data_IF_525311821955
#
_entry.id   IF_525311821955
#
_cell.length_a   1.000
_cell.length_b   1.000
_cell.length_c   1.000
_cell.angle_alpha   90.00
_cell.angle_beta   90.00
_cell.angle_gamma   90.00
#
_symmetry.space_group_name_H-M   'P 1'
#
loop_
_entity.id
_entity.type
_entity.pdbx_description
1 polymer ?
#
# COMPACT_ATOMS: atom_id res chain seq x y z
N UNK A 1 -9.60 -1.51 -17.12
CA UNK A 1 -10.54 -0.54 -15.70
C UNK A 1 -11.69 -1.22 -16.92
N UNK A 2 -12.53 -1.00 -17.58
CA UNK A 2 -13.47 -0.96 -18.48
C UNK A 2 -14.19 -2.68 -18.08
N UNK A 3 -13.28 -3.67 -18.53
CA UNK A 3 -13.30 -5.11 -17.73
C UNK A 3 -13.76 -5.29 -16.39
N UNK A 4 -13.35 -4.66 -15.74
CA UNK A 4 -13.51 -4.85 -14.64
C UNK A 4 -14.81 -4.18 -13.65
N UNK A 5 -15.23 -3.12 -14.41
CA UNK A 5 -16.65 -2.55 -14.23
C UNK A 5 -17.72 -3.26 -14.67
N UNK A 6 -17.47 -3.79 -16.16
CA UNK A 6 -18.19 -4.60 -16.52
C UNK A 6 -18.65 -5.84 -16.40
N UNK A 7 -17.83 -6.46 -15.78
CA UNK A 7 -17.58 -8.20 -15.17
C UNK A 7 -17.76 -8.08 -13.69
N UNK A 8 -17.68 -7.09 -12.77
CA UNK A 8 -17.59 -7.55 -11.35
C UNK A 8 -18.64 -6.29 -10.71
N UNK A 9 -19.48 -6.42 -9.87
CA UNK A 9 -20.61 -5.87 -9.26
C UNK A 9 -19.60 -4.86 -8.01
N UNK A 10 -20.52 -3.84 -7.88
CA UNK A 10 -20.03 -3.20 -6.22
C UNK A 10 -20.17 -3.86 -5.36
N UNK A 11 -19.55 -3.90 -4.06
CA UNK A 11 -20.25 -4.65 -3.20
C UNK A 11 -19.93 -6.00 -2.68
N UNK A 12 -20.18 -6.54 -1.67
CA UNK A 12 -19.72 -8.15 -1.41
C UNK A 12 -20.33 -9.05 -1.86
N UNK A 13 -19.80 -10.29 -2.64
CA UNK A 13 -20.20 -11.32 -2.73
C UNK A 13 -19.66 -11.94 -1.63
N UNK A 14 -21.05 -13.25 -1.88
CA UNK A 14 -20.80 -14.15 -0.55
C UNK A 14 -20.27 -15.67 -1.50
N UNK A 15 -19.62 -16.13 -0.85
CA UNK A 15 -19.41 -17.61 -0.94
C UNK A 15 -20.41 -18.19 -1.88
N UNK A 16 -21.56 -18.55 -1.71
CA UNK A 16 -22.99 -19.29 -2.43
C UNK A 16 -22.56 -18.73 -3.75
N UNK A 17 -22.71 -17.17 -3.69
CA UNK A 17 -23.08 -16.62 -5.09
C UNK A 17 -21.73 -16.75 -5.68
N UNK A 18 -20.47 -16.94 -5.47
CA UNK A 18 -18.92 -17.23 -5.86
C UNK A 18 -19.30 -18.79 -6.63
N UNK A 19 -19.64 -19.77 -6.03
CA UNK A 19 -19.91 -21.15 -6.22
C UNK A 19 -20.81 -21.24 -7.51
N UNK A 20 -21.84 -20.57 -7.41
CA UNK A 20 -22.77 -20.07 -8.66
C UNK A 20 -22.43 -19.96 -9.88
N UNK A 21 -21.58 -18.53 -9.85
CA UNK A 21 -21.04 -18.10 -10.85
C UNK A 21 -20.19 -19.26 -11.10
N UNK A 22 -18.65 -19.30 -10.60
CA UNK A 22 -18.21 -20.53 -10.99
C UNK A 22 -18.99 -21.92 -11.25
N UNK A 23 -19.60 -22.11 -11.26
CA UNK A 23 -20.61 -23.64 -11.07
C UNK A 23 -20.19 -24.90 -10.51
N UNK A 24 -19.02 -24.44 -8.93
CA UNK A 24 -18.99 -25.50 -8.20
C UNK A 24 -19.46 -25.73 -7.03
N UNK A 25 -18.82 -26.71 -6.38
CA UNK A 25 -19.08 -26.68 -4.89
C UNK A 25 -18.49 -25.91 -3.98
N UNK A 26 -18.35 -25.62 -2.66
CA UNK A 26 -18.07 -24.97 -1.70
C UNK A 26 -16.46 -26.17 -1.73
N UNK A 27 -16.55 -27.81 -1.82
CA UNK A 27 -15.41 -28.17 -1.17
C UNK A 27 -14.54 -28.07 -2.43
N UNK A 28 -14.92 -27.25 -3.71
CA UNK A 28 -14.11 -27.62 -4.44
C UNK A 28 -13.47 -26.03 -4.70
N UNK A 29 -14.28 -24.94 -3.94
CA UNK A 29 -13.71 -24.07 -4.36
C UNK A 29 -12.58 -23.72 -2.66
N UNK A 30 -12.98 -24.22 -1.95
CA UNK A 30 -12.07 -24.54 -0.53
C UNK A 30 -10.90 -25.44 -1.05
N UNK A 31 -10.53 -26.23 -2.27
CA UNK A 31 -9.49 -27.16 -2.09
C UNK A 31 -8.56 -25.80 -3.34
N UNK A 32 -9.15 -25.83 -4.35
CA UNK A 32 -8.29 -24.82 -5.57
C UNK A 32 -8.17 -23.40 -5.11
N UNK A 33 -9.15 -22.60 -4.10
CA UNK A 33 -9.14 -20.90 -4.75
C UNK A 33 -8.55 -20.30 -3.39
N UNK A 34 -8.60 -21.25 -2.11
CA UNK A 34 -8.63 -20.84 -0.66
C UNK A 34 -7.83 -21.83 -0.07
N UNK A 35 -7.10 -20.84 0.62
CA UNK A 35 -6.41 -21.25 1.67
C UNK A 35 -6.59 -21.92 3.13
N UNK A 36 -6.16 -22.77 4.09
CA UNK A 36 -7.34 -23.47 4.67
C UNK A 36 -7.41 -22.47 6.05
N UNK A 37 -6.82 -21.43 6.22
CA UNK A 37 -6.99 -20.04 7.07
C UNK A 37 -8.06 -19.12 6.69
N UNK A 38 -8.22 -19.10 5.29
CA UNK A 38 -9.62 -18.31 4.44
C UNK A 38 -10.74 -19.20 4.08
N UNK A 39 -11.37 -20.69 4.73
CA UNK A 39 -12.15 -21.43 4.44
C UNK A 39 -13.47 -21.18 5.03
N UNK A 40 -13.25 -20.07 6.23
CA UNK A 40 -14.62 -19.82 7.17
C UNK A 40 -14.45 -18.24 6.44
N UNK A 41 -13.72 -17.46 5.18
CA UNK A 41 -14.63 -16.53 4.80
C UNK A 41 -15.65 -16.77 3.70
N UNK A 42 -16.64 -15.68 4.31
CA UNK A 42 -18.36 -15.73 3.64
C UNK A 42 -18.38 -14.82 2.21
N UNK A 43 -17.70 -13.67 2.62
CA UNK A 43 -17.99 -12.93 1.93
C UNK A 43 -16.47 -12.33 1.60
N UNK A 44 -16.70 -11.59 0.16
CA UNK A 44 -15.52 -11.61 -1.15
C UNK A 44 -16.04 -10.17 -1.24
N UNK A 45 -14.83 -9.05 -1.70
CA UNK A 45 -14.64 -7.27 -2.28
C UNK A 45 -14.05 -8.22 -3.23
N UNK A 46 -14.56 -8.24 -4.25
CA UNK A 46 -13.86 -8.59 -5.58
C UNK A 46 -13.42 -7.36 -6.57
N UNK A 47 -14.26 -6.77 -6.70
CA UNK A 47 -14.44 -5.41 -8.06
C UNK A 47 -12.98 -4.58 -7.23
N UNK A 48 -13.23 -4.12 -6.15
CA UNK A 48 -12.41 -3.05 -4.88
C UNK A 48 -10.87 -3.57 -5.31
N UNK A 49 -10.72 -4.88 -4.63
CA UNK A 49 -9.29 -5.60 -4.64
C UNK A 49 -8.63 -5.65 -6.13
N UNK A 50 -9.93 -6.25 -7.18
CA UNK A 50 -9.49 -6.20 -8.39
C UNK A 50 -9.10 -4.86 -9.02
N UNK A 51 -9.77 -3.67 -8.76
CA UNK A 51 -9.38 -2.09 -9.08
C UNK A 51 -8.32 -2.04 -8.63
N UNK A 52 -7.63 -2.29 -7.03
CA UNK A 52 -6.34 -1.80 -6.76
C UNK A 52 -5.26 -2.44 -7.69
N UNK A 53 -5.24 -3.85 -7.33
CA UNK A 53 -4.35 -4.84 -8.31
C UNK A 53 -3.94 -3.85 -9.78
N UNK A 54 -4.75 -3.70 -10.60
CA UNK A 54 -4.60 -3.50 -11.80
C UNK A 54 -4.39 -2.32 -11.84
N UNK A 55 -4.91 -1.40 -11.06
CA UNK A 55 -3.80 0.60 -10.98
C UNK A 55 -3.05 0.78 -9.89
N UNK A 56 -2.65 -0.26 -9.42
CA UNK A 56 -0.86 -0.69 -8.79
C UNK A 56 -0.58 -0.87 -10.01
N UNK A 57 -0.67 -2.06 -10.49
CA UNK A 57 0.30 -2.48 -11.93
C UNK A 57 0.27 -1.24 -12.89
N UNK A 58 -0.71 -0.70 -12.97
CA UNK A 58 -0.83 0.32 -14.12
C UNK A 58 0.46 1.34 -13.50
N UNK A 59 0.20 2.08 -12.09
CA UNK A 59 1.44 3.09 -11.71
C UNK A 59 2.77 2.75 -11.72
N UNK A 60 3.38 1.31 -11.47
CA UNK A 60 4.31 0.54 -11.58
C UNK A 60 4.52 1.10 -12.97
N UNK A 61 3.87 0.51 -13.66
CA UNK A 61 4.31 0.95 -15.09
C UNK A 61 4.40 2.39 -15.46
N UNK A 62 3.58 3.17 -15.22
CA UNK A 62 4.20 4.77 -15.12
C UNK A 62 5.32 5.49 -14.46
N UNK A 63 5.14 5.06 -13.35
CA UNK A 63 6.75 5.16 -12.43
C UNK A 63 7.87 4.59 -13.39
N UNK A 64 8.61 3.74 -13.88
CA UNK A 64 9.36 3.83 -14.98
C UNK A 64 9.55 4.83 -15.71
N UNK A 65 8.64 5.23 -16.11
CA UNK A 65 8.32 6.44 -17.51
C UNK A 65 8.04 8.09 -16.82
N UNK A 66 7.89 8.05 -16.01
CA UNK A 66 7.66 9.61 -15.29
C UNK A 66 9.24 9.98 -14.86
N UNK A 67 9.48 11.32 -14.93
CA UNK A 67 10.78 11.68 -15.11
C UNK A 67 11.00 13.22 -14.09
N UNK A 68 9.35 13.22 -13.55
CA UNK A 68 9.34 14.51 -12.51
C UNK A 68 9.14 14.00 -10.93
N UNK A 69 9.59 14.75 -10.24
CA UNK A 69 9.51 14.42 -8.82
C UNK A 69 8.26 14.73 -8.53
N UNK A 70 7.45 15.71 -8.41
CA UNK A 70 6.19 15.70 -8.53
C UNK A 70 4.86 14.42 -8.72
N UNK A 71 5.52 14.01 -10.01
CA UNK A 71 4.87 13.15 -10.75
C UNK A 71 5.15 11.53 -10.51
N UNK A 72 6.00 11.15 -9.41
CA UNK A 72 6.43 10.09 -8.78
C UNK A 72 5.99 10.34 -7.75
N UNK A 73 5.89 11.53 -6.75
CA UNK A 73 4.77 11.60 -5.52
C UNK A 73 3.44 11.47 -6.05
N UNK A 74 2.53 12.16 -7.12
CA UNK A 74 1.66 11.41 -7.58
C UNK A 74 1.18 9.93 -7.69
N UNK A 75 1.74 9.36 -8.15
CA UNK A 75 1.60 7.93 -8.20
C UNK A 75 2.16 7.26 -6.82
N UNK A 76 3.05 7.95 -5.77
CA UNK A 76 3.08 6.95 -4.79
C UNK A 76 1.59 7.58 -3.59
N UNK A 77 1.18 8.89 -3.71
CA UNK A 77 -0.26 9.17 -3.31
C UNK A 77 -0.85 8.43 -3.79
N UNK A 78 -0.94 8.37 -4.59
CA UNK A 78 -2.05 7.64 -5.45
C UNK A 78 -2.48 6.25 -5.10
N UNK A 79 -1.18 5.60 -5.08
CA UNK A 79 -0.74 4.65 -4.26
C UNK A 79 -1.60 3.96 -2.35
N UNK A 80 -0.97 5.13 -2.22
CA UNK A 80 -1.63 4.97 -0.62
C UNK A 80 -3.07 5.02 -0.69
N UNK A 81 -3.68 6.08 -1.25
CA UNK A 81 -5.45 6.21 -1.46
C UNK A 81 -5.85 5.13 -1.80
N UNK A 82 -5.48 4.27 -2.65
CA UNK A 82 -5.77 3.21 -3.74
C UNK A 82 -5.62 1.56 -2.65
N UNK A 83 -4.91 1.84 -1.74
CA UNK A 83 -4.43 0.75 -0.41
C UNK A 83 -5.49 0.87 0.71
N UNK A 84 -5.19 2.14 1.23
CA UNK A 84 -6.55 2.37 2.12
C UNK A 84 -8.24 1.94 1.73
N UNK A 85 -8.27 2.68 0.68
CA UNK A 85 -9.69 2.97 0.09
C UNK A 85 -10.20 1.30 -0.41
N UNK A 86 -9.55 1.17 -1.68
CA UNK A 86 -9.72 -0.38 -2.35
C UNK A 86 -9.10 -1.44 -1.93
N UNK A 87 -8.20 -1.39 -1.26
CA UNK A 87 -7.55 -2.88 -0.93
C UNK A 87 -8.09 -3.54 0.78
N UNK A 88 -7.94 -2.01 1.71
CA UNK A 88 -8.41 -1.77 3.12
C UNK A 88 -7.42 -2.10 4.07
N UNK A 89 -6.12 -1.81 3.10
CA UNK A 89 -5.17 -2.72 3.83
C UNK A 89 -3.75 -1.31 4.68
N UNK A 90 -4.79 0.04 4.76
CA UNK A 90 -3.67 0.70 5.34
C UNK A 90 -4.08 0.52 7.13
N UNK A 91 -3.81 1.75 7.73
CA UNK A 91 -3.73 1.95 9.10
C UNK A 91 -4.21 2.73 9.54
N UNK A 92 -4.59 3.74 10.78
CA UNK A 92 -5.00 4.85 11.41
C UNK A 92 -3.29 5.53 11.81
N UNK A 93 -2.82 5.27 11.94
CA UNK A 93 -1.41 5.76 12.23
C UNK A 93 -0.88 6.22 10.98
N UNK A 94 -0.30 4.97 10.52
CA UNK A 94 0.09 4.81 9.17
C UNK A 94 -0.55 6.32 7.99
N UNK A 95 -1.95 6.29 8.17
CA UNK A 95 -2.74 7.36 6.98
C UNK A 95 -2.37 8.73 7.81
N UNK A 96 -2.31 8.61 9.33
CA UNK A 96 -1.94 10.54 10.00
C UNK A 96 0.05 10.47 9.55
N UNK A 97 0.38 9.83 9.34
CA UNK A 97 2.10 9.41 9.22
C UNK A 97 1.99 10.04 7.43
N UNK A 98 1.18 9.44 6.92
CA UNK A 98 0.99 9.63 5.42
C UNK A 98 0.92 11.44 5.38
N UNK A 99 -0.26 11.58 5.79
CA UNK A 99 -0.89 13.05 6.02
C UNK A 99 0.12 14.22 6.93
N UNK A 100 1.16 13.92 7.75
CA UNK A 100 1.59 14.21 8.05
C UNK A 100 3.43 14.78 7.33
N UNK A 101 3.99 13.67 6.33
CA UNK A 101 4.59 13.73 5.57
C UNK A 101 4.55 14.88 4.22
N UNK A 102 2.79 14.47 3.81
CA UNK A 102 2.58 15.57 3.02
C UNK A 102 2.72 16.93 3.43
N UNK A 103 2.21 17.23 4.74
CA UNK A 103 2.00 18.47 5.05
C UNK A 103 3.65 19.30 5.31
N UNK A 104 4.31 18.16 5.61
CA UNK A 104 5.78 18.67 5.79
C UNK A 104 7.18 18.83 4.26
N UNK A 105 6.00 18.83 3.92
CA UNK A 105 6.12 18.64 1.96
C UNK A 105 7.23 17.61 1.41
N UNK A 106 6.64 16.83 1.83
CA UNK A 106 6.87 15.51 0.88
C UNK A 106 6.19 15.61 -0.55
N UNK A 107 6.93 15.31 -1.83
CA UNK A 107 6.53 15.22 -3.39
C UNK A 107 5.59 13.78 -2.89
N UNK A 108 5.59 13.06 -2.29
CA UNK A 108 4.30 11.78 -2.48
C UNK A 108 5.19 11.11 -0.80
N UNK A 109 3.98 10.19 -0.23
CA UNK A 109 3.86 9.61 0.66
C UNK A 109 2.89 8.04 0.98
N UNK A 110 3.67 7.07 0.83
CA UNK A 110 2.79 5.61 0.98
C UNK A 110 3.16 4.92 2.08
N UNK A 111 2.15 4.37 2.35
CA UNK A 111 2.56 2.45 3.20
C UNK A 111 3.13 1.80 2.46
N UNK A 112 3.98 0.99 2.65
CA UNK A 112 5.21 0.18 2.36
C UNK A 112 5.32 -1.50 3.29
N UNK A 113 4.94 -2.44 2.14
CA UNK A 113 4.92 -3.93 3.16
C UNK A 113 3.63 -4.27 2.43
N UNK A 114 3.24 -4.92 3.62
CA UNK A 114 1.69 -5.55 3.33
C UNK A 114 0.17 -4.70 4.22
N UNK A 115 0.79 -3.55 4.73
CA UNK A 115 -0.06 -2.88 5.13
C UNK A 115 -0.68 -2.84 6.95
N UNK A 116 -1.68 -2.98 6.58
CA UNK A 116 -1.88 -2.73 8.20
C UNK A 116 -1.30 -2.40 9.99
N UNK A 117 -0.35 -0.87 9.42
CA UNK A 117 0.71 -0.76 10.14
C UNK A 117 1.93 -0.88 9.25
N UNK A 118 3.19 -1.06 10.31
CA UNK A 118 4.51 -0.90 9.74
C UNK A 118 4.58 0.51 9.44
N UNK A 119 5.57 0.70 8.30
CA UNK A 119 5.97 1.81 7.72
C UNK A 119 5.70 2.44 6.73
N UNK A 120 6.08 3.57 6.71
CA UNK A 120 5.98 4.92 5.50
C UNK A 120 6.65 4.99 5.15
N UNK A 121 7.23 5.14 3.52
CA UNK A 121 7.88 5.21 2.45
C UNK A 121 7.43 6.75 2.37
N UNK A 122 8.24 8.11 2.22
CA UNK A 122 7.85 9.39 2.21
C UNK A 122 9.53 10.05 0.62
N UNK A 123 8.78 10.33 -0.15
CA UNK A 123 9.81 11.19 -1.19
C UNK A 123 10.16 12.45 -0.55
N UNK A 124 11.15 12.96 -0.56
CA UNK A 124 11.68 14.20 -0.32
C UNK A 124 13.21 14.27 -1.46
N UNK A 125 13.63 15.93 -1.59
CA UNK A 125 14.70 16.09 -1.66
C UNK A 125 15.77 16.15 -0.97
N UNK A 126 16.83 16.29 -1.16
CA UNK A 126 17.95 16.48 0.03
C UNK A 126 18.02 17.62 0.59
N UNK A 127 17.81 19.10 -0.11
CA UNK A 127 17.67 20.53 0.63
C UNK A 127 16.36 20.62 1.06
N UNK A 128 15.63 19.41 1.32
CA UNK A 128 14.17 19.08 1.83
C UNK A 128 14.38 18.17 3.13
N UNK A 129 15.87 17.32 3.24
CA UNK A 129 15.43 16.61 3.95
C UNK A 129 15.62 17.03 5.71
N UNK A 130 16.53 17.92 6.14
CA UNK A 130 16.86 18.11 7.83
C UNK A 130 15.36 18.58 7.92
N UNK A 131 14.76 19.78 7.32
CA UNK A 131 13.52 20.35 7.91
C UNK A 131 12.57 19.51 7.79
N UNK A 132 12.10 18.55 6.79
CA UNK A 132 11.69 17.27 6.55
C UNK A 132 11.34 16.24 7.84
N UNK A 133 12.79 15.69 8.44
CA UNK A 133 12.53 14.70 9.58
C UNK A 133 12.50 15.66 10.82
N UNK A 134 12.63 16.74 10.68
CA UNK A 134 12.57 17.51 12.11
C UNK A 134 11.12 17.74 12.24
N UNK A 135 10.13 17.95 10.99
CA UNK A 135 8.88 18.28 11.62
C UNK A 135 7.69 17.05 11.77
N UNK A 136 9.11 15.91 10.98
CA UNK A 136 8.22 14.66 11.72
C UNK A 136 8.50 14.01 12.81
N UNK A 137 9.96 14.95 13.68
CA UNK A 137 10.25 14.51 14.52
C UNK A 137 9.43 15.17 15.65
N UNK A 138 8.83 16.15 15.61
CA UNK A 138 8.02 17.61 16.36
C UNK A 138 6.63 16.90 16.46
N UNK A 139 5.73 16.11 14.69
CA UNK A 139 4.33 15.82 14.87
C UNK A 139 3.97 14.58 15.49
N UNK A 140 4.35 13.35 14.60
CA UNK A 140 4.60 11.88 14.53
C UNK A 140 4.96 11.89 16.10
N UNK A 141 6.28 11.51 15.98
CA UNK A 141 7.25 10.75 16.61
C UNK A 141 7.60 11.92 17.93
N UNK A 142 6.65 13.32 18.68
CA UNK A 142 7.30 13.84 19.44
C UNK A 142 7.11 13.54 20.87
N UNK A 143 6.03 12.39 20.65
CA UNK A 143 5.90 11.15 22.18
C UNK A 143 6.43 10.08 21.78
N UNK A 144 7.28 9.28 21.22
CA UNK A 144 7.61 8.27 20.93
C UNK A 144 8.65 7.87 21.84
N UNK A 145 8.27 7.08 22.75
CA UNK A 145 8.77 6.38 23.85
C UNK A 145 10.46 5.86 23.40
N UNK A 146 10.76 5.69 22.26
CA UNK A 146 12.40 5.14 22.16
C UNK A 146 13.50 6.15 21.51
N UNK A 147 14.18 5.57 20.92
CA UNK A 147 14.82 6.55 19.84
C UNK A 147 14.55 6.48 18.70
N UNK A 148 13.85 7.96 18.18
CA UNK A 148 13.29 7.91 17.00
C UNK A 148 14.41 7.94 15.78
N UNK A 149 15.43 7.56 15.72
CA UNK A 149 16.33 7.20 15.12
C UNK A 149 16.32 6.07 14.27
N UNK A 150 16.11 5.47 15.01
CA UNK A 150 16.05 3.55 14.67
C UNK A 150 14.40 3.88 14.32
N UNK A 151 13.55 4.61 14.11
CA UNK A 151 12.41 4.36 13.10
C UNK A 151 12.11 5.74 12.13
N UNK A 152 13.02 7.01 12.31
CA UNK A 152 12.63 7.64 10.91
C UNK A 152 13.99 8.33 10.92
N UNK A 153 14.61 8.03 9.40
CA UNK A 153 15.57 8.08 8.94
C UNK A 153 15.42 8.00 7.16
N UNK A 154 16.88 8.62 6.78
CA UNK A 154 16.61 8.88 5.42
C UNK A 154 17.22 7.51 4.38
N UNK A 155 17.06 6.70 3.73
CA UNK A 155 17.06 5.69 2.65
C UNK A 155 17.45 6.22 1.37
N UNK A 156 18.46 5.78 0.58
CA UNK A 156 18.46 5.95 -0.74
C UNK A 156 18.80 4.31 -1.40
N UNK A 157 18.71 3.85 -2.23
CA UNK A 157 19.00 2.53 -3.32
C UNK A 157 20.35 2.30 -2.76
N UNK A 158 20.92 1.30 -1.71
CA UNK A 158 21.84 0.09 -1.83
C UNK A 158 21.73 -1.17 -2.24
N UNK A 159 23.11 -1.50 -2.60
CA UNK A 159 23.67 -3.02 -2.90
C UNK A 159 22.87 -3.98 -2.17
N UNK A 160 22.22 -5.28 -2.75
CA UNK A 160 22.22 -6.33 -2.14
C UNK A 160 23.11 -6.89 -1.23
N UNK A 161 22.62 -8.28 -1.48
CA UNK A 161 23.43 -9.24 -0.48
C UNK A 161 24.50 -9.90 -1.21
N UNK A 162 25.83 -9.45 0.02
CA UNK A 162 27.08 -10.18 -0.84
C UNK A 162 27.87 -10.77 0.64
N UNK A 163 28.95 -11.91 0.16
CA UNK A 163 29.54 -12.50 1.04
C UNK A 163 30.40 -11.82 1.03
N UNK A 164 30.91 -11.30 2.47
CA UNK A 164 31.84 -10.64 3.48
C UNK A 164 33.25 -11.56 3.61
N UNK A 165 34.24 -11.44 2.99
CA UNK A 165 35.79 -12.43 3.51
C UNK A 165 36.58 -11.52 4.33
N UNK A 166 36.86 -12.50 5.36
CA UNK A 166 37.56 -11.48 6.44
C UNK A 166 38.94 -11.78 5.71
#
# INVERSE_FOLDING_TARGET
MSLITKHLRTGTYTKAEICEILEVTEEELNQVSLNQNTHHIQKFVLRERMTHVASEAHRVAWWLKETTIEGLGNLMTASHNSMARDYEASDPACDRLVELAMNAGAAGARVTGAGWGGCVVALTTRDHLDDFISQLRQTFYKDYPGDVDEVLFPSEPQAGAYVVKP
#
